data_IF_946019966918
#
_entry.id   IF_946019966918
#
_cell.length_a   1.000
_cell.length_b   1.000
_cell.length_c   1.000
_cell.angle_alpha   90.00
_cell.angle_beta   90.00
_cell.angle_gamma   90.00
#
_symmetry.space_group_name_H-M   'P 1'
#
loop_
_entity.id
_entity.type
_entity.pdbx_description
1 polymer ?
#
# COMPACT_ATOMS: atom_id res chain seq x y z
N UNK A 1 -61.61 40.72 20.73
CA UNK A 1 -61.61 38.80 21.62
C UNK A 1 -61.87 38.34 20.50
N UNK A 2 -62.74 37.55 19.59
CA UNK A 2 -63.05 36.94 18.50
C UNK A 2 -61.41 36.67 17.63
N UNK A 3 -61.28 37.67 16.69
CA UNK A 3 -59.98 38.31 16.49
C UNK A 3 -58.82 37.51 16.91
N UNK A 4 -58.15 37.70 18.25
CA UNK A 4 -57.11 37.42 18.74
C UNK A 4 -57.20 35.87 18.81
N UNK A 5 -58.61 35.36 18.70
CA UNK A 5 -58.49 33.46 19.32
C UNK A 5 -57.70 32.83 17.63
N UNK A 6 -58.37 33.82 16.65
CA UNK A 6 -58.36 33.02 15.49
C UNK A 6 -56.85 32.84 15.38
N UNK A 7 -56.24 34.09 15.38
CA UNK A 7 -54.52 34.24 14.98
C UNK A 7 -53.62 33.27 16.08
N UNK A 8 -53.93 32.95 17.38
CA UNK A 8 -53.66 31.92 18.00
C UNK A 8 -53.26 30.98 17.77
N UNK A 9 -54.57 29.87 16.77
CA UNK A 9 -54.66 28.91 16.28
C UNK A 9 -54.04 28.75 15.02
N UNK A 10 -53.74 29.61 14.43
CA UNK A 10 -52.89 29.69 13.36
C UNK A 10 -51.73 29.53 13.79
N UNK A 11 -51.04 29.83 14.33
CA UNK A 11 -49.71 30.27 15.01
C UNK A 11 -49.54 28.94 15.76
N UNK A 12 -50.19 27.83 16.43
CA UNK A 12 -50.49 26.83 16.96
C UNK A 12 -50.38 25.81 15.72
N UNK A 13 -50.70 25.53 14.66
CA UNK A 13 -50.75 25.09 13.56
C UNK A 13 -49.30 25.01 12.31
N UNK A 14 -48.90 26.29 12.54
CA UNK A 14 -47.35 26.07 12.06
C UNK A 14 -45.90 25.57 12.67
N UNK A 15 -46.47 24.96 13.93
CA UNK A 15 -45.30 24.11 14.86
C UNK A 15 -45.21 22.99 14.53
N UNK A 16 -46.11 22.15 13.67
CA UNK A 16 -45.72 20.57 13.29
C UNK A 16 -45.13 20.55 12.25
N UNK A 17 -43.79 20.55 12.19
CA UNK A 17 -42.90 20.64 11.23
C UNK A 17 -42.96 19.11 10.59
N UNK A 18 -42.95 19.08 9.35
CA UNK A 18 -42.78 17.23 9.18
C UNK A 18 -40.91 16.81 9.10
N UNK A 19 -40.64 16.67 10.54
CA UNK A 19 -39.05 16.09 10.65
C UNK A 19 -38.92 15.23 9.39
N UNK A 20 -40.12 14.38 8.93
CA UNK A 20 -39.52 13.34 7.77
C UNK A 20 -39.91 13.90 6.04
N UNK A 21 -39.54 14.98 6.22
CA UNK A 21 -39.28 15.92 5.22
C UNK A 21 -37.56 16.02 4.54
N UNK A 22 -36.90 16.08 6.05
CA UNK A 22 -35.48 16.45 6.02
C UNK A 22 -34.87 14.76 5.85
N UNK A 23 -35.28 13.69 6.25
CA UNK A 23 -35.09 12.65 5.98
C UNK A 23 -34.85 11.77 4.63
N UNK A 24 -34.01 12.60 3.70
CA UNK A 24 -33.94 12.17 2.44
C UNK A 24 -33.08 11.13 2.74
N UNK A 25 -33.57 9.96 1.95
CA UNK A 25 -32.46 8.86 2.35
C UNK A 25 -31.97 9.26 0.43
N UNK A 26 -30.46 9.16 0.83
CA UNK A 26 -29.87 8.79 -0.88
C UNK A 26 -30.54 7.99 -1.66
N UNK A 27 -31.26 8.33 -3.03
CA UNK A 27 -32.19 7.45 -3.81
C UNK A 27 -30.74 6.57 -4.45
N UNK A 28 -29.80 6.72 -4.51
CA UNK A 28 -28.48 6.19 -5.50
C UNK A 28 -27.41 5.71 -4.68
N UNK A 29 -27.94 5.47 -3.26
CA UNK A 29 -27.09 5.17 -2.31
C UNK A 29 -27.73 4.24 -1.48
N UNK A 30 -27.15 2.86 -0.87
CA UNK A 30 -27.95 1.70 -0.42
C UNK A 30 -27.27 2.25 1.25
N UNK A 31 -27.53 1.95 2.15
CA UNK A 31 -27.03 2.58 3.54
C UNK A 31 -26.86 0.82 3.91
N UNK A 32 -25.40 1.09 4.55
CA UNK A 32 -24.20 -0.02 4.49
C UNK A 32 -25.15 -1.14 5.37
N UNK A 33 -25.94 -0.73 6.54
CA UNK A 33 -27.13 -1.88 6.81
C UNK A 33 -28.08 -2.19 5.96
N UNK A 34 -28.17 -1.96 5.12
CA UNK A 34 -29.19 -2.28 4.10
C UNK A 34 -28.39 -3.15 2.98
N UNK A 35 -27.03 -3.04 2.46
CA UNK A 35 -26.40 -3.55 1.71
C UNK A 35 -25.85 -4.62 2.51
N UNK A 36 -25.27 -4.81 4.37
CA UNK A 36 -24.73 -5.76 4.47
C UNK A 36 -25.92 -6.41 5.83
N UNK A 37 -26.87 -7.36 5.55
CA UNK A 37 -28.07 -8.01 6.15
C UNK A 37 -27.74 -8.90 6.47
N UNK A 38 -26.87 -9.83 5.34
CA UNK A 38 -26.95 -11.42 5.79
C UNK A 38 -25.26 -11.85 4.99
N UNK A 39 -25.09 -12.95 4.30
CA UNK A 39 -23.86 -13.68 4.25
C UNK A 39 -23.42 -13.00 2.93
N UNK A 40 -24.55 -13.04 2.06
CA UNK A 40 -24.38 -12.46 0.27
C UNK A 40 -24.30 -10.91 0.57
N UNK A 41 -24.08 -10.04 1.36
CA UNK A 41 -23.95 -8.70 1.90
C UNK A 41 -22.55 -8.38 2.29
N UNK A 42 -22.52 -9.22 3.01
CA UNK A 42 -20.86 -9.16 3.56
C UNK A 42 -19.69 -9.55 2.49
N UNK A 43 -20.53 -10.72 1.62
CA UNK A 43 -19.51 -11.45 0.21
C UNK A 43 -19.13 -10.06 -0.63
N UNK A 44 -20.19 -9.66 -0.62
CA UNK A 44 -20.33 -8.61 -1.58
C UNK A 44 -19.65 -7.49 -1.22
N UNK A 45 -19.54 -6.93 0.39
CA UNK A 45 -18.83 -5.71 0.62
C UNK A 45 -17.22 -6.19 0.99
N UNK A 46 -17.15 -7.70 1.12
CA UNK A 46 -15.64 -7.76 1.05
C UNK A 46 -14.66 -7.80 -0.72
N UNK A 47 -15.40 -8.42 -1.21
CA UNK A 47 -15.29 -7.97 -2.87
C UNK A 47 -14.61 -6.61 -2.97
N UNK A 48 -16.29 -5.83 -2.50
CA UNK A 48 -16.14 -4.21 -2.94
C UNK A 48 -14.75 -3.97 -2.39
N UNK A 49 -14.36 -4.21 -1.39
CA UNK A 49 -13.32 -3.45 -0.61
C UNK A 49 -11.92 -3.86 -0.97
N UNK A 50 -11.91 -4.88 -1.38
CA UNK A 50 -10.67 -5.41 -2.28
C UNK A 50 -10.65 -4.42 -3.67
N UNK A 51 -11.77 -4.32 -4.75
CA UNK A 51 -12.02 -3.40 -5.33
C UNK A 51 -11.35 -1.76 -5.07
N UNK A 52 -11.71 -1.48 -4.01
CA UNK A 52 -10.63 0.08 -3.69
C UNK A 52 -9.78 -0.26 -3.71
N UNK A 53 -8.42 -1.19 -3.49
CA UNK A 53 -7.23 -1.43 -3.45
C UNK A 53 -6.91 -1.37 -5.23
N UNK A 54 -7.93 -1.34 -6.15
CA UNK A 54 -7.40 -1.38 -7.27
C UNK A 54 -7.66 0.19 -7.42
N UNK A 55 -8.11 1.19 -6.91
CA UNK A 55 -8.40 2.38 -6.97
C UNK A 55 -7.08 3.15 -7.67
N UNK A 56 -7.07 4.01 -8.64
CA UNK A 56 -6.12 5.04 -9.08
C UNK A 56 -5.25 5.32 -8.34
N UNK A 57 -5.73 5.65 -7.18
CA UNK A 57 -5.08 5.91 -6.27
C UNK A 57 -4.38 5.29 -4.65
N UNK A 58 -4.75 4.03 -5.16
CA UNK A 58 -3.66 3.24 -4.07
C UNK A 58 -2.90 2.19 -5.32
N UNK A 59 -2.94 0.79 -5.48
CA UNK A 59 -2.59 -0.08 -6.45
C UNK A 59 -2.66 0.03 -7.91
N UNK A 60 -3.68 0.78 -8.16
CA UNK A 60 -4.02 1.12 -10.03
C UNK A 60 -2.72 1.87 -10.47
N UNK A 61 -2.47 2.90 -9.42
CA UNK A 61 -1.51 4.06 -10.20
C UNK A 61 -0.54 4.81 -9.21
N UNK A 62 -1.17 5.57 -8.65
CA UNK A 62 -0.56 6.52 -7.60
C UNK A 62 0.48 6.29 -6.82
N UNK A 63 0.35 5.10 -5.97
CA UNK A 63 0.93 4.41 -4.67
C UNK A 63 2.53 4.08 -5.31
N UNK A 64 1.72 3.02 -6.42
CA UNK A 64 3.07 2.41 -6.79
C UNK A 64 4.18 3.32 -7.62
N UNK A 65 3.45 4.43 -8.42
CA UNK A 65 4.21 5.37 -9.14
C UNK A 65 5.36 6.31 -7.75
N UNK A 66 4.85 7.18 -7.01
CA UNK A 66 5.27 7.92 -6.16
C UNK A 66 5.99 7.03 -5.02
N UNK A 67 6.09 6.04 -5.26
CA UNK A 67 7.40 5.21 -3.74
C UNK A 67 8.55 4.86 -4.91
N UNK A 68 8.68 5.37 -6.41
CA UNK A 68 9.92 5.40 -7.22
C UNK A 68 10.09 6.83 -7.70
N UNK A 69 9.08 7.73 -8.00
CA UNK A 69 9.47 9.05 -8.11
C UNK A 69 9.90 9.55 -7.00
N UNK A 70 9.19 9.54 -5.78
CA UNK A 70 9.35 10.07 -4.27
C UNK A 70 11.22 10.09 -4.14
N UNK A 71 11.91 8.92 -5.36
CA UNK A 71 12.72 7.84 -4.49
C UNK A 71 14.05 8.33 -5.90
N UNK A 72 14.47 7.53 -5.82
CA UNK A 72 16.01 7.71 -7.18
C UNK A 72 15.51 7.00 -8.22
N UNK A 73 14.33 6.25 -8.65
CA UNK A 73 14.12 4.99 -9.66
C UNK A 73 13.64 5.64 -10.72
N UNK A 74 12.70 7.18 -10.62
CA UNK A 74 11.70 7.53 -11.85
C UNK A 74 12.39 9.40 -11.67
N UNK A 75 12.09 10.12 -12.34
CA UNK A 75 12.18 11.09 -13.00
C UNK A 75 10.79 11.52 -13.48
N UNK A 76 9.89 13.15 -13.18
CA UNK A 76 8.96 13.45 -14.22
C UNK A 76 9.49 13.87 -15.41
N UNK A 77 8.50 13.36 -16.04
CA UNK A 77 8.91 13.24 -17.67
C UNK A 77 7.36 14.35 -18.33
N UNK A 78 6.28 14.16 -17.76
CA UNK A 78 5.05 14.15 -18.37
C UNK A 78 4.68 15.66 -18.13
N UNK A 79 3.21 16.17 -17.99
CA UNK A 79 2.84 17.37 -17.89
C UNK A 79 2.00 17.54 -16.49
N UNK A 80 1.68 15.95 -15.59
CA UNK A 80 0.96 16.33 -14.58
C UNK A 80 2.01 17.25 -12.86
N UNK A 81 1.48 18.07 -12.82
CA UNK A 81 2.51 19.22 -11.86
C UNK A 81 2.38 18.46 -10.80
N UNK A 82 1.10 17.99 -10.32
CA UNK A 82 1.15 16.94 -8.61
C UNK A 82 2.52 15.83 -8.81
N UNK A 83 2.75 15.16 -9.83
CA UNK A 83 4.17 14.29 -10.44
C UNK A 83 5.50 15.05 -9.78
N UNK A 84 5.59 16.31 -10.66
CA UNK A 84 6.57 17.11 -10.72
C UNK A 84 6.82 17.77 -9.31
N UNK A 85 5.99 18.13 -8.00
CA UNK A 85 6.08 18.34 -6.76
C UNK A 85 6.55 17.21 -6.29
N UNK A 86 6.06 15.87 -6.35
CA UNK A 86 6.70 14.68 -5.21
C UNK A 86 8.22 14.41 -5.81
N UNK A 87 8.80 14.64 -7.55
CA UNK A 87 9.72 13.96 -7.76
C UNK A 87 10.86 15.54 -6.97
N UNK A 88 10.41 16.96 -6.80
CA UNK A 88 11.35 18.11 -6.70
C UNK A 88 11.12 17.68 -4.90
N UNK A 89 10.51 17.18 -4.30
CA UNK A 89 10.42 16.71 -2.93
C UNK A 89 9.74 18.77 -2.50
N UNK A 90 8.93 18.78 -3.58
CA UNK A 90 8.20 20.38 -2.96
C UNK A 90 6.42 19.88 -3.00
N UNK A 91 6.28 19.13 -2.25
CA UNK A 91 4.72 18.69 -2.59
C UNK A 91 3.78 19.48 -1.82
N UNK A 92 2.98 20.47 -2.07
CA UNK A 92 1.93 21.44 -1.45
C UNK A 92 0.56 20.14 -1.18
N UNK A 93 0.10 20.67 0.29
CA UNK A 93 -0.68 20.00 0.79
C UNK A 93 -1.93 19.85 0.00
N UNK A 94 -2.63 20.65 -0.67
CA UNK A 94 -3.32 20.50 -1.90
C UNK A 94 -2.85 19.56 -3.01
N UNK A 95 -1.78 18.80 -3.43
CA UNK A 95 -1.13 17.84 -4.09
C UNK A 95 -2.02 16.68 -4.15
N UNK A 96 -2.89 16.50 -5.55
CA UNK A 96 -4.13 15.72 -5.78
C UNK A 96 -3.90 14.35 -5.83
N UNK A 97 -2.24 14.16 -6.19
CA UNK A 97 -2.03 12.45 -5.92
C UNK A 97 -1.91 12.03 -4.13
N UNK A 98 -1.10 12.99 -3.46
CA UNK A 98 -1.15 12.78 -1.97
C UNK A 98 -2.76 12.39 -1.45
N UNK A 99 -3.87 13.32 -1.59
CA UNK A 99 -4.76 13.40 -1.29
C UNK A 99 -5.74 12.45 -1.66
N UNK A 100 -5.67 12.07 -2.71
CA UNK A 100 -5.99 10.60 -3.24
C UNK A 100 -5.57 9.29 -2.26
N UNK A 101 -4.12 9.32 -2.53
CA UNK A 101 -3.23 8.28 -1.22
C UNK A 101 -4.25 8.29 -0.27
N UNK A 102 -4.40 9.38 0.72
CA UNK A 102 -4.48 9.43 1.94
C UNK A 102 -6.41 8.92 1.96
N UNK A 103 -7.12 9.71 1.03
CA UNK A 103 -8.35 9.45 0.92
C UNK A 103 -9.32 7.78 0.63
N UNK A 104 -8.30 7.53 -0.04
CA UNK A 104 -8.98 6.41 -0.61
C UNK A 104 -8.34 5.04 0.03
N UNK A 105 -7.57 5.33 1.04
CA UNK A 105 -6.57 4.48 1.66
C UNK A 105 -7.73 4.58 3.18
N UNK A 106 -8.04 5.32 3.43
CA UNK A 106 -9.57 5.85 4.54
C UNK A 106 -10.41 5.40 4.06
N UNK A 107 -10.93 5.24 2.85
CA UNK A 107 -12.38 4.87 2.07
C UNK A 107 -12.34 3.13 2.14
N UNK A 108 -11.24 2.87 2.30
CA UNK A 108 -11.09 1.20 1.79
C UNK A 108 -11.00 0.82 3.78
N UNK A 109 -10.55 1.71 4.14
CA UNK A 109 -10.73 1.22 5.92
C UNK A 109 -12.12 1.42 6.56
N UNK A 110 -12.86 2.28 5.68
CA UNK A 110 -14.24 2.86 6.51
C UNK A 110 -15.03 1.58 5.62
N UNK A 111 -14.89 1.15 4.62
CA UNK A 111 -15.73 -0.44 3.91
C UNK A 111 -15.41 -1.41 4.81
N UNK A 112 -14.30 -1.78 5.24
CA UNK A 112 -14.03 -2.97 5.87
C UNK A 112 -14.38 -2.94 7.26
N UNK A 113 -14.39 -1.14 7.92
CA UNK A 113 -14.78 -1.43 9.28
C UNK A 113 -16.43 -1.52 9.41
N UNK A 114 -17.30 -0.75 8.14
CA UNK A 114 -18.49 -0.95 7.78
C UNK A 114 -18.99 -2.76 7.67
N UNK A 115 -17.77 -3.73 7.41
CA UNK A 115 -18.43 -5.33 7.36
C UNK A 115 -18.28 -5.78 8.76
N UNK A 116 -16.76 -5.35 8.91
CA UNK A 116 -16.55 -6.26 10.11
C UNK A 116 -17.55 -5.66 11.64
N UNK A 117 -18.12 -4.69 11.80
CA UNK A 117 -19.31 -4.65 12.26
C UNK A 117 -20.54 -5.06 12.63
N UNK A 118 -20.75 -5.13 11.55
CA UNK A 118 -21.71 -6.64 11.30
C UNK A 118 -21.73 -7.55 10.94
N UNK A 119 -20.77 -8.30 10.63
CA UNK A 119 -20.47 -10.00 10.67
C UNK A 119 -20.96 -10.72 12.05
N UNK A 120 -20.83 -9.38 13.62
CA UNK A 120 -21.00 -10.64 14.77
C UNK A 120 -22.82 -10.87 14.93
N UNK A 121 -23.58 -9.56 13.84
CA UNK A 121 -24.75 -9.81 13.66
C UNK A 121 -25.55 -10.37 12.62
N UNK A 122 -24.67 -11.58 11.83
CA UNK A 122 -25.02 -12.00 10.54
C UNK A 122 -25.16 -13.65 10.71
N UNK A 123 -26.37 -14.28 10.51
CA UNK A 123 -26.52 -15.50 10.20
C UNK A 123 -25.40 -16.37 9.45
N UNK A 124 -24.39 -16.86 9.86
CA UNK A 124 -23.12 -17.61 8.62
C UNK A 124 -22.65 -18.56 10.02
N UNK A 125 -21.90 -19.60 9.36
CA UNK A 125 -21.32 -20.33 9.84
C UNK A 125 -19.78 -20.26 10.43
N UNK A 126 -19.09 -20.92 11.08
CA UNK A 126 -17.91 -20.18 11.26
C UNK A 126 -16.76 -19.97 11.01
N UNK A 127 -16.28 -20.44 9.49
CA UNK A 127 -15.53 -20.77 8.71
C UNK A 127 -16.01 -19.65 7.62
N UNK A 128 -17.32 -19.15 7.54
CA UNK A 128 -17.09 -17.73 6.30
C UNK A 128 -16.93 -16.51 7.14
N UNK A 129 -17.62 -16.53 8.52
CA UNK A 129 -17.24 -16.01 9.35
C UNK A 129 -15.65 -15.61 9.90
N UNK A 130 -15.02 -16.53 9.77
CA UNK A 130 -13.15 -16.19 9.96
C UNK A 130 -12.72 -15.86 9.03
N UNK A 131 -13.40 -16.47 7.66
CA UNK A 131 -12.77 -16.03 6.29
C UNK A 131 -12.74 -14.03 6.43
N UNK A 132 -14.27 -13.76 6.34
CA UNK A 132 -14.37 -12.45 5.67
C UNK A 132 -14.02 -11.44 7.09
N UNK A 133 -14.17 -11.56 8.31
CA UNK A 133 -13.26 -11.14 9.37
C UNK A 133 -11.33 -11.08 8.99
N UNK A 134 -10.89 -11.82 8.68
CA UNK A 134 -9.56 -11.96 8.63
C UNK A 134 -9.59 -10.78 7.53
N UNK A 135 -10.23 -10.93 6.71
CA UNK A 135 -10.44 -10.46 4.71
C UNK A 135 -10.35 -8.83 5.37
N UNK A 136 -11.25 -8.79 5.89
CA UNK A 136 -11.33 -7.28 7.24
C UNK A 136 -9.86 -6.65 7.81
N UNK A 137 -9.56 -7.40 8.53
CA UNK A 137 -8.60 -7.05 9.27
C UNK A 137 -7.65 -7.00 8.59
N UNK A 138 -7.33 -8.00 7.66
CA UNK A 138 -6.07 -7.76 6.26
C UNK A 138 -5.93 -6.77 5.68
N UNK A 139 -7.17 -5.69 4.99
CA UNK A 139 -6.91 -5.18 4.34
C UNK A 139 -6.82 -3.63 4.98
N UNK A 140 -7.64 -3.82 6.08
CA UNK A 140 -7.57 -2.44 7.17
C UNK A 140 -5.82 -2.34 7.55
N UNK A 141 -5.25 -3.48 8.24
CA UNK A 141 -3.94 -3.27 8.62
C UNK A 141 -3.00 -2.94 7.33
N UNK A 142 -3.24 -3.12 6.14
CA UNK A 142 -2.43 -2.80 4.59
C UNK A 142 -3.01 -1.26 4.86
N UNK A 143 -4.03 -1.10 4.67
CA UNK A 143 -3.87 0.70 4.53
C UNK A 143 -3.66 1.69 5.59
N UNK A 144 -3.90 1.17 6.78
CA UNK A 144 -3.51 1.71 7.51
C UNK A 144 -2.04 1.98 7.63
N UNK A 145 -0.66 0.90 7.20
CA UNK A 145 0.42 0.74 7.05
C UNK A 145 0.66 1.53 5.77
N UNK A 146 0.11 0.91 4.90
CA UNK A 146 0.31 2.25 3.87
C UNK A 146 0.33 3.99 4.06
N UNK A 147 -0.91 4.23 5.13
CA UNK A 147 -0.75 5.57 5.28
C UNK A 147 0.13 5.82 6.38
N UNK A 148 0.57 4.88 7.06
CA UNK A 148 1.84 4.71 8.25
C UNK A 148 3.16 5.12 7.35
N UNK A 149 3.71 4.97 6.43
CA UNK A 149 4.76 4.59 5.45
C UNK A 149 4.72 6.31 5.16
N UNK A 150 4.33 6.70 4.28
CA UNK A 150 4.04 8.26 3.93
C UNK A 150 4.12 9.09 4.84
N UNK A 151 2.69 9.29 5.91
CA UNK A 151 2.41 10.23 6.90
C UNK A 151 2.99 9.88 8.46
N UNK A 152 3.45 9.33 8.77
CA UNK A 152 3.84 9.09 10.05
C UNK A 152 2.66 8.77 11.06
N UNK A 153 2.55 9.36 12.11
CA UNK A 153 1.37 9.25 12.74
C UNK A 153 0.21 9.55 12.24
N UNK A 154 -1.14 8.86 12.43
CA UNK A 154 -2.21 8.76 11.96
C UNK A 154 -3.86 8.71 12.64
N UNK A 155 -4.82 8.98 12.12
CA UNK A 155 -6.07 8.64 12.76
C UNK A 155 -6.18 7.30 12.83
N UNK A 156 -6.11 6.23 14.38
CA UNK A 156 -6.31 5.13 13.56
C UNK A 156 -8.04 4.91 13.84
N UNK A 157 -8.76 4.42 12.67
CA UNK A 157 -10.04 3.91 12.26
C UNK A 157 -10.16 2.54 12.81
N UNK A 158 -11.56 1.60 13.01
CA UNK A 158 -11.20 0.53 13.30
C UNK A 158 -12.93 0.65 13.63
N UNK A 159 -13.83 1.42 13.53
CA UNK A 159 -15.45 1.71 13.83
C UNK A 159 -15.80 2.20 12.14
N UNK A 160 -17.29 2.26 11.63
CA UNK A 160 -17.42 2.98 10.56
C UNK A 160 -17.63 4.26 11.32
N UNK A 161 -17.41 5.39 10.12
CA UNK A 161 -17.35 6.67 10.18
C UNK A 161 -19.57 6.90 9.69
N UNK A 162 -20.14 7.13 11.22
CA UNK A 162 -21.39 6.87 11.23
C UNK A 162 -21.72 8.40 11.20
N UNK A 163 -21.22 9.50 11.50
CA UNK A 163 -21.61 10.69 11.68
C UNK A 163 -20.68 12.14 11.76
N UNK A 164 -20.59 13.23 11.41
CA UNK A 164 -20.04 14.26 11.28
C UNK A 164 -18.96 14.17 12.90
N UNK A 165 -19.51 13.93 13.82
CA UNK A 165 -18.91 13.86 15.13
C UNK A 165 -17.30 12.64 15.40
N UNK A 166 -17.77 11.85 14.75
CA UNK A 166 -16.65 10.94 14.29
C UNK A 166 -15.57 11.04 13.39
N UNK A 167 -15.66 12.23 12.56
CA UNK A 167 -14.53 12.99 11.63
C UNK A 167 -13.26 13.58 12.57
N UNK A 168 -13.72 14.32 13.68
CA UNK A 168 -12.75 15.07 14.62
C UNK A 168 -11.78 14.18 14.86
N UNK A 169 -10.41 13.46 14.59
CA UNK A 169 -9.66 12.61 15.50
C UNK A 169 -8.25 13.00 15.03
N UNK A 170 -7.16 13.15 16.76
CA UNK A 170 -6.47 13.52 16.48
C UNK A 170 -5.32 12.30 15.81
N UNK A 171 -4.27 12.59 15.43
CA UNK A 171 -3.35 11.54 14.95
C UNK A 171 -2.48 11.05 16.22
N UNK A 172 -2.81 9.58 16.29
CA UNK A 172 -2.12 8.36 17.23
C UNK A 172 -0.73 8.64 16.90
N UNK A 173 -0.20 8.17 17.59
CA UNK A 173 1.58 8.42 17.56
C UNK A 173 1.79 7.07 16.82
N UNK A 174 2.82 7.02 15.91
CA UNK A 174 4.15 6.15 15.36
C UNK A 174 3.60 4.52 15.73
N UNK A 175 3.76 4.52 16.96
CA UNK A 175 3.87 3.05 18.06
C UNK A 175 2.35 2.40 18.06
N UNK A 176 1.56 3.63 18.18
CA UNK A 176 0.19 3.21 18.55
C UNK A 176 -0.32 2.59 17.17
N UNK A 177 -0.19 3.38 15.84
CA UNK A 177 -0.67 2.87 14.49
C UNK A 177 -0.08 1.22 14.21
N UNK A 178 1.46 1.02 14.83
CA UNK A 178 2.08 -0.05 14.42
C UNK A 178 1.66 -1.25 15.69
N UNK A 179 0.85 -0.63 16.63
CA UNK A 179 0.82 -1.76 17.52
C UNK A 179 -1.12 -1.93 17.03
N UNK A 180 -2.02 -1.36 16.54
CA UNK A 180 -3.47 -1.44 15.90
C UNK A 180 -2.86 -2.32 14.29
N UNK A 181 -1.93 -1.80 13.66
CA UNK A 181 -1.73 -2.84 12.39
C UNK A 181 -1.21 -4.50 12.79
N UNK A 182 -0.16 -4.20 13.68
CA UNK A 182 0.20 -5.68 14.19
C UNK A 182 -0.45 -6.50 14.60
N UNK A 183 -1.72 -5.68 16.00
CA UNK A 183 -2.87 -6.48 16.13
C UNK A 183 -3.74 -6.89 14.94
N UNK A 184 -4.25 -6.42 14.24
CA UNK A 184 -5.39 -6.29 13.15
C UNK A 184 -4.60 -8.15 11.92
N UNK A 185 -3.28 -8.08 11.91
CA UNK A 185 -2.75 -9.11 11.08
C UNK A 185 -2.56 -9.93 12.16
N UNK A 186 -2.40 -10.25 13.20
CA UNK A 186 -1.94 -11.89 13.72
C UNK A 186 -3.53 -12.29 13.95
N UNK A 187 -4.87 -11.23 14.42
CA UNK A 187 -5.53 -11.82 13.96
C UNK A 187 -6.35 -12.24 12.50
N UNK A 188 -6.06 -12.03 11.90
CA UNK A 188 -5.90 -12.10 10.75
C UNK A 188 -5.19 -13.41 10.06
N UNK A 189 -3.54 -13.20 10.19
CA UNK A 189 -3.18 -14.68 10.27
C UNK A 189 -3.69 -16.12 11.02
N UNK A 190 -4.41 -15.49 11.79
CA UNK A 190 -5.17 -16.98 12.57
C UNK A 190 -6.52 -17.23 12.03
N UNK A 191 -7.16 -16.28 11.35
CA UNK A 191 -8.60 -16.44 10.87
C UNK A 191 -8.55 -17.13 9.46
N UNK A 192 -7.65 -16.51 8.68
CA UNK A 192 -7.47 -16.77 7.01
C UNK A 192 -7.15 -17.80 6.88
N UNK A 193 -7.50 -19.25 5.68
CA UNK A 193 -7.11 -20.18 5.41
C UNK A 193 -5.42 -19.96 4.68
N UNK A 194 -4.75 -20.79 5.23
CA UNK A 194 -3.34 -21.05 4.41
C UNK A 194 -2.64 -20.75 3.14
N UNK A 195 -4.01 -20.89 2.16
CA UNK A 195 -3.79 -20.61 0.61
C UNK A 195 -5.12 -20.46 0.43
N UNK A 196 -5.16 -19.34 -0.81
CA UNK A 196 -6.38 -18.95 -1.32
C UNK A 196 -5.72 -18.24 -3.31
N UNK A 197 -7.21 -18.56 -3.83
CA UNK A 197 -6.71 -17.50 -4.80
C UNK A 197 -6.38 -16.43 -5.06
N UNK A 198 -5.56 -15.83 -5.91
CA UNK A 198 -5.17 -14.92 -6.07
C UNK A 198 -5.88 -13.94 -6.16
N UNK A 199 -5.27 -12.38 -5.64
CA UNK A 199 -5.97 -11.27 -5.56
C UNK A 199 -6.92 -11.52 -3.90
N UNK A 200 -6.84 -12.34 -3.36
CA UNK A 200 -7.36 -12.66 -2.26
C UNK A 200 -5.96 -12.99 -0.86
N UNK A 201 -6.22 -12.29 -0.09
CA UNK A 201 -4.90 -12.69 1.27
C UNK A 201 -5.61 -13.77 1.71
N UNK A 202 -4.26 -14.52 2.43
CA UNK A 202 -4.32 -15.52 2.78
C UNK A 202 -3.70 -15.71 4.72
N UNK A 203 -3.79 -16.97 5.09
CA UNK A 203 -2.56 -16.86 6.26
C UNK A 203 -1.16 -16.22 6.38
N UNK A 204 -0.73 -16.72 4.73
CA UNK A 204 0.58 -16.42 4.20
C UNK A 204 0.81 -14.97 4.14
N UNK A 205 -0.09 -14.23 3.72
CA UNK A 205 -0.35 -12.77 3.01
C UNK A 205 -0.32 -11.92 4.38
N UNK A 206 -0.60 -12.37 5.31
CA UNK A 206 -0.91 -11.84 6.97
C UNK A 206 0.26 -11.64 7.10
N UNK A 207 1.38 -13.43 7.47
CA UNK A 207 2.20 -13.93 7.75
C UNK A 207 3.23 -12.59 7.11
N UNK A 208 3.39 -12.88 5.59
CA UNK A 208 4.37 -12.03 5.13
C UNK A 208 4.33 -9.85 4.94
N UNK A 209 3.04 -9.76 5.39
CA UNK A 209 2.75 -8.43 5.66
C UNK A 209 3.44 -8.05 7.11
N UNK A 210 3.51 -8.99 8.34
CA UNK A 210 4.36 -8.69 9.63
C UNK A 210 5.25 -9.02 9.46
N UNK A 211 6.10 -9.35 8.51
CA UNK A 211 7.35 -9.51 8.21
C UNK A 211 7.81 -8.18 8.16
N UNK A 212 7.05 -7.51 6.80
CA UNK A 212 7.56 -5.82 6.28
C UNK A 212 7.23 -5.10 7.89
N UNK A 213 5.91 -5.09 8.45
CA UNK A 213 5.48 -4.51 9.43
C UNK A 213 6.66 -4.70 10.44
N UNK A 214 7.83 -5.71 10.49
CA UNK A 214 8.28 -5.89 12.16
C UNK A 214 9.60 -5.38 11.71
N UNK A 215 10.07 -5.53 10.00
CA UNK A 215 10.91 -4.83 9.71
C UNK A 215 11.06 -3.86 9.78
N UNK A 216 10.01 -2.86 9.40
CA UNK A 216 9.81 -1.55 9.51
C UNK A 216 9.71 -0.81 10.63
N UNK A 217 9.19 -1.41 11.58
CA UNK A 217 9.39 -0.80 13.00
C UNK A 217 10.42 -1.20 13.39
N UNK A 218 11.72 -2.51 13.30
CA UNK A 218 12.80 -2.78 13.80
C UNK A 218 13.57 -1.82 13.18
N UNK A 219 13.55 -1.08 12.55
CA UNK A 219 14.17 0.32 11.62
C UNK A 219 14.21 1.27 12.61
N UNK A 220 13.06 1.32 13.08
CA UNK A 220 12.46 2.74 14.29
C UNK A 220 13.30 2.61 15.58
N UNK A 221 12.99 1.12 15.48
CA UNK A 221 13.58 1.21 17.33
C UNK A 221 14.30 0.69 17.45
N UNK A 222 15.45 -0.08 16.98
CA UNK A 222 16.36 -0.88 16.96
C UNK A 222 16.62 -1.60 18.30
N UNK A 223 15.41 -2.25 18.27
CA UNK A 223 15.24 -3.24 19.38
C UNK A 223 15.44 -4.54 18.50
N UNK A 224 16.02 -5.31 18.85
CA UNK A 224 16.44 -6.85 18.38
C UNK A 224 15.35 -7.67 18.95
N UNK A 225 14.27 -7.95 19.44
CA UNK A 225 13.38 -8.74 19.87
C UNK A 225 12.28 -8.12 18.58
N UNK A 226 12.35 -7.20 17.97
CA UNK A 226 11.63 -6.69 16.75
C UNK A 226 12.13 -7.28 15.35
N UNK A 227 13.41 -7.38 15.71
CA UNK A 227 14.14 -8.35 14.01
C UNK A 227 14.10 -9.35 13.98
N UNK A 228 14.36 -10.08 15.12
CA UNK A 228 13.81 -11.79 15.43
C UNK A 228 11.95 -11.96 14.63
N UNK A 229 11.07 -11.40 15.44
CA UNK A 229 9.68 -11.41 14.56
C UNK A 229 10.15 -11.02 13.18
N UNK A 230 10.32 -10.29 12.75
CA UNK A 230 10.30 -9.72 11.27
C UNK A 230 11.36 -11.43 10.72
N UNK A 231 12.10 -11.53 10.93
CA UNK A 231 13.08 -12.58 10.53
C UNK A 231 11.89 -14.75 10.71
N UNK A 232 11.31 -14.33 11.95
CA UNK A 232 10.77 -15.39 12.20
C UNK A 232 9.26 -15.88 11.14
N UNK A 233 8.48 -14.35 11.02
CA UNK A 233 7.74 -14.23 10.18
C UNK A 233 8.13 -14.59 8.47
N UNK A 234 9.34 -14.11 8.37
CA UNK A 234 10.21 -14.42 6.88
C UNK A 234 10.46 -15.73 6.45
N UNK A 235 11.13 -16.52 8.03
CA UNK A 235 11.10 -17.75 7.88
C UNK A 235 10.26 -18.37 7.45
N UNK A 236 9.08 -18.62 8.42
CA UNK A 236 7.62 -19.32 8.11
C UNK A 236 6.76 -19.04 6.62
N UNK A 237 7.26 -17.49 5.73
CA UNK A 237 6.99 -17.64 4.33
C UNK A 237 7.47 -18.09 3.69
N UNK A 238 8.86 -18.33 3.81
CA UNK A 238 10.39 -19.57 3.02
C UNK A 238 9.89 -20.44 3.09
N UNK A 239 9.70 -21.11 4.06
CA UNK A 239 9.89 -22.76 4.78
C UNK A 239 8.26 -23.32 4.68
N UNK A 240 7.37 -22.63 4.72
CA UNK A 240 6.01 -23.39 4.37
C UNK A 240 4.71 -23.07 3.86
N UNK A 241 5.06 -21.49 2.88
CA UNK A 241 4.26 -20.84 2.32
C UNK A 241 3.85 -21.47 0.99
N UNK A 242 4.43 -22.70 0.78
CA UNK A 242 4.63 -23.39 -0.79
C UNK A 242 4.73 -22.34 -2.02
N UNK A 243 5.65 -21.42 -1.51
CA UNK A 243 5.92 -20.65 -2.85
C UNK A 243 7.19 -20.97 -2.76
N UNK A 244 7.68 -20.42 -5.15
CA UNK A 244 8.94 -20.48 -5.06
C UNK A 244 9.17 -19.44 -5.84
N UNK A 245 10.44 -19.10 -5.79
CA UNK A 245 11.03 -18.13 -6.93
C UNK A 245 10.90 -18.46 -8.10
N UNK A 246 10.08 -17.55 -8.92
CA UNK A 246 10.11 -17.78 -10.72
C UNK A 246 11.56 -17.72 -10.78
N UNK A 247 11.61 -18.64 -11.85
CA UNK A 247 13.10 -18.98 -12.61
C UNK A 247 13.63 -17.86 -13.33
N UNK A 248 12.82 -17.21 -14.15
CA UNK A 248 12.82 -16.53 -14.94
C UNK A 248 12.07 -15.49 -14.32
N UNK A 249 13.04 -14.24 -14.47
CA UNK A 249 12.29 -13.29 -13.40
C UNK A 249 11.70 -12.30 -14.29
N UNK A 250 11.66 -12.16 -15.83
CA UNK A 250 10.70 -11.78 -16.94
C UNK A 250 9.46 -12.12 -16.46
N UNK A 251 9.54 -13.48 -16.98
CA UNK A 251 7.95 -14.58 -16.68
C UNK A 251 7.17 -14.20 -15.60
N UNK A 252 7.73 -14.01 -14.55
CA UNK A 252 6.77 -13.43 -13.75
C UNK A 252 5.62 -12.21 -13.64
N UNK A 253 6.14 -10.82 -14.69
CA UNK A 253 5.72 -10.06 -15.29
C UNK A 253 4.62 -10.47 -16.46
N UNK A 254 4.83 -11.46 -17.13
CA UNK A 254 3.79 -12.07 -17.61
C UNK A 254 2.34 -13.69 -17.70
N UNK A 255 2.58 -13.02 -16.09
CA UNK A 255 1.30 -14.13 -15.14
C UNK A 255 1.73 -15.51 -14.48
N UNK A 256 3.45 -15.41 -14.52
CA UNK A 256 3.94 -16.72 -14.21
C UNK A 256 4.32 -16.13 -12.51
N UNK A 257 2.97 -16.48 -11.59
CA UNK A 257 3.15 -15.93 -10.07
C UNK A 257 3.60 -17.25 -9.25
N UNK A 258 4.20 -17.89 -9.71
CA UNK A 258 4.96 -19.17 -8.40
C UNK A 258 5.17 -18.03 -7.10
N UNK A 259 5.96 -17.08 -6.77
CA UNK A 259 6.64 -16.36 -6.01
C UNK A 259 5.03 -15.09 -5.62
N UNK A 260 4.02 -15.00 -5.79
CA UNK A 260 3.16 -13.90 -5.26
C UNK A 260 2.43 -15.06 -3.97
N UNK A 261 2.59 -13.78 -3.36
CA UNK A 261 1.72 -14.13 -1.63
C UNK A 261 0.64 -13.25 -2.04
N UNK A 262 0.51 -11.83 -2.16
CA UNK A 262 -0.43 -11.17 -2.57
C UNK A 262 -0.29 -9.83 -3.65
N UNK A 263 -1.44 -10.30 -4.48
CA UNK A 263 -1.38 -9.06 -5.58
C UNK A 263 -2.62 -8.76 -5.97
N UNK A 264 -2.52 -7.33 -6.45
CA UNK A 264 -3.88 -7.02 -7.00
C UNK A 264 -3.83 -7.36 -8.54
N UNK A 265 -5.13 -8.05 -8.63
CA UNK A 265 -5.45 -8.84 -10.01
C UNK A 265 -6.28 -8.04 -10.57
N UNK A 266 -6.07 -6.98 -11.94
CA UNK A 266 -6.93 -6.22 -12.80
C UNK A 266 -7.12 -7.34 -13.77
N UNK A 267 -8.48 -6.48 -14.28
CA UNK A 267 -9.43 -6.61 -14.87
C UNK A 267 -9.92 -5.80 -16.03
N UNK A 268 -10.34 -5.94 -17.24
CA UNK A 268 -11.06 -4.66 -17.70
C UNK A 268 -12.16 -3.80 -17.24
N UNK A 269 -12.60 -3.82 -15.97
CA UNK A 269 -13.18 -3.12 -15.17
C UNK A 269 -12.60 -2.42 -14.65
N UNK A 270 -11.39 -3.27 -13.60
CA UNK A 270 -11.01 -2.73 -12.16
C UNK A 270 -9.45 -2.79 -13.02
N UNK A 271 -8.88 -1.18 -13.83
CA UNK A 271 -7.68 -1.58 -14.45
C UNK A 271 -6.89 -0.56 -14.24
N UNK A 272 -5.81 -1.67 -14.14
CA UNK A 272 -4.22 -0.42 -13.94
C UNK A 272 -3.94 0.41 -14.60
N UNK A 273 -3.55 1.82 -14.40
CA UNK A 273 -2.78 2.58 -15.62
C UNK A 273 -1.44 2.76 -15.49
N UNK A 274 -0.96 1.63 -14.93
CA UNK A 274 1.11 1.97 -14.56
C UNK A 274 1.25 1.94 -15.85
N UNK A 275 1.41 0.74 -16.85
CA UNK A 275 1.95 0.62 -18.30
C UNK A 275 1.58 2.49 -19.09
N UNK A 276 0.46 2.77 -19.44
CA UNK A 276 -0.02 4.38 -20.33
C UNK A 276 0.76 4.80 -19.21
N UNK A 277 1.21 5.28 -17.93
CA UNK A 277 2.11 6.47 -17.26
C UNK A 277 3.69 5.76 -17.49
N UNK A 278 3.91 4.78 -17.70
CA UNK A 278 5.99 4.56 -18.26
C UNK A 278 5.57 4.82 -19.60
N UNK A 279 4.49 3.87 -20.59
CA UNK A 279 5.07 4.30 -21.75
C UNK A 279 5.24 5.75 -22.70
N UNK A 280 5.85 5.92 -23.47
CA UNK A 280 6.15 6.98 -24.72
C UNK A 280 4.90 7.33 -24.97
N UNK A 281 5.08 8.48 -25.65
CA UNK A 281 4.02 8.86 -26.61
C UNK A 281 3.76 8.10 -27.86
N UNK A 282 5.38 7.67 -28.29
CA UNK A 282 5.64 6.71 -29.13
C UNK A 282 5.09 5.42 -29.73
N UNK A 283 4.27 5.16 -28.27
CA UNK A 283 4.09 3.60 -28.25
C UNK A 283 2.40 3.88 -27.09
N UNK A 284 2.02 4.88 -27.63
CA UNK A 284 0.22 5.18 -26.94
C UNK A 284 0.62 5.38 -25.57
N UNK A 285 1.33 5.90 -25.00
CA UNK A 285 1.53 6.08 -23.50
C UNK A 285 1.34 7.56 -22.72
N UNK A 286 1.67 8.10 -22.00
CA UNK A 286 1.67 9.61 -21.61
C UNK A 286 2.91 9.72 -21.24
N UNK A 287 3.54 8.88 -21.06
CA UNK A 287 5.34 9.29 -20.20
C UNK A 287 5.41 10.26 -19.21
N UNK A 288 4.59 9.97 -18.04
CA UNK A 288 4.41 11.04 -17.13
C UNK A 288 5.85 11.16 -16.38
N UNK A 289 6.58 9.54 -16.23
CA UNK A 289 7.28 9.19 -15.37
C UNK A 289 8.45 8.34 -16.42
N UNK A 290 9.75 8.38 -15.79
CA UNK A 290 10.42 8.06 -16.54
C UNK A 290 12.72 7.43 -15.76
N UNK A 291 12.44 5.81 -16.01
CA UNK A 291 13.81 5.82 -15.16
C UNK A 291 14.90 7.18 -15.18
N UNK A 292 15.79 7.41 -14.55
CA UNK A 292 16.86 8.34 -14.92
C UNK A 292 18.07 7.30 -15.16
N UNK A 293 18.40 8.02 -16.16
CA UNK A 293 19.97 7.83 -17.07
C UNK A 293 21.12 6.83 -15.98
N UNK A 294 21.40 7.10 -14.44
CA UNK A 294 22.33 6.74 -13.53
C UNK A 294 21.39 5.13 -13.27
N UNK A 295 20.10 5.28 -12.77
CA UNK A 295 19.42 4.07 -12.76
C UNK A 295 19.39 3.09 -13.76
N UNK A 296 19.24 3.17 -15.18
CA UNK A 296 19.34 2.48 -16.60
C UNK A 296 20.87 2.29 -16.12
N UNK A 297 21.91 2.73 -16.13
CA UNK A 297 23.30 2.42 -16.04
C UNK A 297 23.25 1.44 -14.78
N UNK A 298 23.07 1.58 -13.93
CA UNK A 298 23.04 0.58 -12.79
C UNK A 298 22.86 -0.86 -13.19
N UNK A 299 21.76 -1.06 -13.90
CA UNK A 299 21.31 -2.26 -14.32
C UNK A 299 22.25 -2.79 -15.11
N UNK A 300 22.43 -2.14 -16.55
CA UNK A 300 23.51 -2.42 -17.64
C UNK A 300 25.09 -2.55 -17.30
N UNK A 301 25.58 -2.13 -16.06
CA UNK A 301 26.76 -2.86 -15.54
C UNK A 301 26.87 -4.18 -15.46
N UNK A 302 26.11 -4.42 -14.57
CA UNK A 302 25.85 -5.64 -14.02
C UNK A 302 24.79 -6.67 -13.80
N UNK A 303 23.26 -6.18 -14.00
CA UNK A 303 22.18 -7.06 -13.95
C UNK A 303 21.36 -6.82 -15.27
N UNK A 304 21.90 -7.76 -16.43
CA UNK A 304 20.95 -7.78 -17.60
C UNK A 304 19.64 -8.48 -17.55
N UNK A 305 19.73 -8.84 -16.75
CA UNK A 305 18.91 -10.27 -16.09
C UNK A 305 17.10 -9.66 -15.87
N UNK A 306 17.60 -8.47 -14.88
CA UNK A 306 16.29 -7.99 -14.42
C UNK A 306 16.35 -6.68 -14.90
N UNK A 307 17.21 -6.11 -15.89
CA UNK A 307 17.07 -4.51 -16.68
C UNK A 307 15.77 -5.40 -17.38
N UNK A 308 16.26 -6.23 -18.82
CA UNK A 308 15.18 -6.46 -19.83
C UNK A 308 13.88 -6.77 -19.43
N UNK A 309 13.36 -7.02 -18.17
CA UNK A 309 11.99 -7.41 -17.45
C UNK A 309 11.76 -5.75 -17.05
N UNK A 310 12.54 -5.04 -16.23
CA UNK A 310 12.28 -3.46 -15.59
C UNK A 310 12.25 -2.64 -16.45
N UNK A 311 13.09 -2.51 -18.11
CA UNK A 311 13.60 -0.49 -18.82
C UNK A 311 13.56 -1.49 -20.15
N UNK A 312 12.82 -0.57 -20.52
CA UNK A 312 12.33 -0.86 -22.05
C UNK A 312 12.95 0.82 -22.83
N UNK A 313 13.55 0.41 -23.89
CA UNK A 313 13.70 1.66 -24.80
C UNK A 313 12.67 2.04 -26.21
N UNK A 314 12.02 2.78 -26.20
CA UNK A 314 11.58 2.97 -27.47
C UNK A 314 12.35 3.58 -28.60
N UNK A 315 11.40 3.15 -29.78
CA UNK A 315 12.51 3.69 -31.49
C UNK A 315 13.23 5.19 -31.33
N UNK A 316 13.27 5.71 -30.55
CA UNK A 316 14.29 7.32 -29.82
C UNK A 316 14.77 7.25 -28.93
N UNK A 317 14.82 6.13 -28.60
CA UNK A 317 15.86 6.01 -27.47
C UNK A 317 15.64 6.24 -25.94
N UNK A 318 14.08 6.69 -25.36
CA UNK A 318 13.73 6.83 -24.31
C UNK A 318 13.22 5.66 -23.26
N UNK A 319 13.80 5.81 -22.04
CA UNK A 319 13.63 4.50 -21.10
C UNK A 319 12.52 4.53 -21.08
N UNK A 320 11.87 3.51 -20.75
CA UNK A 320 10.58 3.46 -20.01
C UNK A 320 10.57 2.23 -18.85
N UNK A 321 9.51 1.98 -17.80
CA UNK A 321 9.57 1.10 -16.82
C UNK A 321 8.46 -0.04 -17.73
N UNK A 322 8.91 -1.32 -18.09
CA UNK A 322 8.29 -2.25 -18.54
C UNK A 322 7.79 -3.32 -18.20
N UNK A 323 7.69 -3.46 -16.56
CA UNK A 323 7.15 -4.12 -15.69
C UNK A 323 5.79 -4.76 -16.21
N UNK A 324 4.79 -3.58 -16.81
CA UNK A 324 3.51 -3.06 -16.65
C UNK A 324 3.53 -2.91 -18.13
N UNK A 325 2.94 -4.13 -18.67
CA UNK A 325 2.82 -4.46 -20.34
C UNK A 325 1.48 -3.76 -21.24
N UNK A 326 0.35 -4.17 -20.27
CA UNK A 326 -1.05 -4.15 -21.06
C UNK A 326 -1.45 -2.65 -20.99
N UNK A 327 -1.19 -1.97 -22.01
CA UNK A 327 -1.20 -0.34 -21.88
C UNK A 327 -2.98 -0.25 -22.51
N UNK A 328 -3.70 -0.94 -23.33
CA UNK A 328 -5.03 -1.30 -24.01
C UNK A 328 -5.99 -1.69 -23.31
N UNK A 329 -5.47 -2.77 -22.36
CA UNK A 329 -6.99 -3.71 -21.21
C UNK A 329 -6.54 -2.99 -20.10
N UNK A 330 -5.50 -3.33 -19.25
CA UNK A 330 -4.60 -2.65 -18.14
C UNK A 330 -5.10 -3.61 -17.13
N UNK A 331 -4.47 -4.93 -17.63
CA UNK A 331 -4.90 -5.92 -17.04
C UNK A 331 -3.54 -6.68 -16.10
N UNK A 332 -2.51 -5.57 -16.07
CA UNK A 332 -1.73 -6.09 -15.46
C UNK A 332 -1.70 -6.35 -13.95
N UNK A 333 -0.72 -7.22 -13.13
CA UNK A 333 -0.57 -7.78 -12.24
C UNK A 333 0.23 -6.53 -11.40
N UNK A 334 -0.28 -6.37 -10.18
CA UNK A 334 0.50 -5.35 -9.19
C UNK A 334 0.93 -6.34 -8.26
N UNK A 335 1.98 -6.84 -7.84
CA UNK A 335 2.65 -7.91 -7.18
C UNK A 335 2.99 -6.59 -5.44
N UNK A 336 2.20 -6.84 -4.61
CA UNK A 336 2.29 -6.50 -2.95
C UNK A 336 3.14 -7.11 -2.24
N UNK A 337 2.99 -8.42 -2.48
CA UNK A 337 3.65 -9.17 -1.87
C UNK A 337 4.56 -10.16 -1.86
N UNK A 338 5.74 -10.51 -2.42
CA UNK A 338 6.16 -11.78 -3.01
C UNK A 338 7.38 -12.88 -1.99
N UNK A 339 7.80 -13.64 -2.20
CA UNK A 339 8.53 -14.89 -1.95
C UNK A 339 10.25 -13.70 -1.76
N UNK A 340 11.02 -13.28 -2.89
CA UNK A 340 11.68 -12.31 -2.86
C UNK A 340 12.06 -11.72 -2.01
N UNK A 341 11.24 -10.75 -1.63
CA UNK A 341 11.22 -9.90 -0.30
C UNK A 341 11.20 -10.54 1.45
N UNK A 342 10.97 -11.62 1.35
CA UNK A 342 10.82 -12.48 2.61
C UNK A 342 12.54 -13.29 2.92
N UNK A 343 13.13 -13.51 1.83
CA UNK A 343 14.28 -13.54 1.59
C UNK A 343 15.76 -12.10 1.88
N UNK A 344 14.70 -11.21 1.37
CA UNK A 344 15.58 -10.18 1.84
C UNK A 344 15.50 -9.21 3.04
N UNK A 345 14.08 -9.19 3.51
CA UNK A 345 13.44 -8.96 4.39
C UNK A 345 14.59 -9.49 5.92
N UNK A 346 14.57 -10.80 5.85
CA UNK A 346 15.22 -11.43 6.70
C UNK A 346 16.89 -11.35 6.63
N UNK A 347 17.22 -11.49 5.21
CA UNK A 347 18.87 -10.84 5.29
C UNK A 347 19.07 -9.29 6.03
N UNK A 348 17.86 -8.74 5.67
CA UNK A 348 18.45 -7.31 6.14
C UNK A 348 17.91 -7.16 7.71
N UNK A 349 17.09 -7.96 8.07
CA UNK A 349 16.81 -8.01 9.73
C UNK A 349 18.06 -8.30 10.40
N UNK A 350 18.36 -9.45 9.92
CA UNK A 350 20.16 -10.18 10.31
C UNK A 350 21.12 -9.24 10.31
N UNK A 351 20.97 -8.24 8.99
CA UNK A 351 22.15 -7.42 8.74
C UNK A 351 22.44 -6.45 9.94
N UNK A 352 21.42 -5.54 10.54
CA UNK A 352 20.76 -4.83 11.57
C UNK A 352 21.34 -4.97 12.58
N UNK A 353 20.65 -6.40 12.92
CA UNK A 353 20.76 -6.89 14.26
C UNK A 353 22.24 -7.51 14.02
N UNK A 354 23.00 -7.84 13.59
CA UNK A 354 24.46 -8.44 13.36
C UNK A 354 24.17 -9.95 13.68
N UNK A 355 23.60 -10.55 13.18
CA UNK A 355 23.29 -12.02 13.19
C UNK A 355 24.30 -12.53 12.43
N UNK A 356 24.07 -13.90 11.55
CA UNK A 356 25.17 -14.89 11.38
C UNK A 356 25.14 -14.15 9.76
N UNK A 357 26.34 -13.72 9.47
CA UNK A 357 27.06 -13.48 8.08
C UNK A 357 26.83 -14.15 6.96
N UNK A 358 26.85 -15.35 7.26
CA UNK A 358 26.36 -16.49 6.46
C UNK A 358 25.14 -16.76 5.78
N UNK A 359 24.18 -16.93 6.97
CA UNK A 359 22.87 -16.72 6.65
C UNK A 359 22.42 -15.43 5.58
N UNK A 360 23.04 -14.29 6.46
CA UNK A 360 22.88 -13.05 5.52
C UNK A 360 23.17 -13.36 4.15
N UNK A 361 24.09 -13.95 3.77
CA UNK A 361 24.93 -14.10 2.18
C UNK A 361 24.22 -14.87 1.85
N UNK A 362 23.69 -16.12 2.18
CA UNK A 362 22.77 -17.37 1.46
C UNK A 362 21.35 -16.65 1.25
N UNK A 363 21.12 -16.07 2.14
CA UNK A 363 19.36 -14.85 1.64
C UNK A 363 20.01 -14.12 0.73
N UNK A 364 20.46 -13.39 0.55
CA UNK A 364 21.09 -12.47 -0.59
C UNK A 364 21.35 -13.23 -1.69
N UNK A 365 22.31 -14.18 -1.36
CA UNK A 365 22.41 -14.74 -3.01
C UNK A 365 21.93 -15.88 -3.61
N UNK A 366 20.63 -16.24 -2.90
CA UNK A 366 19.24 -16.66 -3.46
C UNK A 366 19.13 -16.02 -4.77
N UNK A 367 18.77 -14.56 -4.12
CA UNK A 367 17.99 -13.42 -5.24
C UNK A 367 18.90 -13.11 -6.36
N UNK A 368 20.13 -12.84 -5.67
CA UNK A 368 21.38 -12.91 -7.10
C UNK A 368 21.80 -14.09 -8.07
N UNK A 369 21.43 -15.20 -7.35
CA UNK A 369 21.90 -16.10 -8.37
C UNK A 369 20.77 -16.32 -9.13
N UNK A 370 19.19 -15.92 -9.21
CA UNK A 370 18.36 -16.06 -9.93
C UNK A 370 18.24 -14.96 -10.79
N UNK A 371 19.07 -13.64 -10.56
CA UNK A 371 19.27 -12.47 -11.38
C UNK A 371 20.60 -12.74 -12.27
N UNK A 372 21.52 -14.13 -12.10
CA UNK A 372 22.75 -14.30 -12.81
C UNK A 372 23.37 -13.56 -12.28
N UNK A 373 23.60 -13.19 -11.16
CA UNK A 373 24.84 -12.20 -10.57
C UNK A 373 25.73 -13.11 -9.41
N UNK A 374 27.15 -12.75 -9.92
CA UNK A 374 27.92 -13.61 -8.97
C UNK A 374 27.50 -13.14 -7.45
N UNK A 375 27.83 -14.10 -6.88
CA UNK A 375 27.46 -14.23 -4.90
C UNK A 375 27.84 -13.20 -4.27
N UNK A 376 27.54 -12.29 -3.25
CA UNK A 376 28.47 -11.36 -2.51
C UNK A 376 29.29 -12.43 -1.43
N UNK A 377 30.01 -12.00 -1.14
CA UNK A 377 31.36 -12.70 -0.62
C UNK A 377 31.68 -11.73 0.53
N UNK A 378 30.82 -10.46 1.06
CA UNK A 378 31.58 -9.47 1.93
C UNK A 378 31.14 -10.22 3.33
N UNK A 379 31.97 -9.72 4.22
CA UNK A 379 31.80 -10.11 5.85
C UNK A 379 31.72 -8.84 6.88
N UNK A 380 31.43 -7.54 6.17
CA UNK A 380 31.29 -6.43 6.60
C UNK A 380 29.76 -6.30 6.81
N UNK A 381 29.35 -6.31 7.91
CA UNK A 381 27.93 -5.62 8.07
C UNK A 381 27.55 -4.09 7.40
N UNK A 382 28.12 -3.46 6.88
CA UNK A 382 27.53 -2.11 6.51
C UNK A 382 27.83 -2.03 5.27
N UNK A 383 28.75 -3.03 4.47
CA UNK A 383 28.65 -3.57 3.07
C UNK A 383 27.82 -4.74 2.94
N UNK A 384 27.05 -5.62 3.32
CA UNK A 384 26.26 -6.20 3.21
C UNK A 384 24.41 -5.35 3.18
N UNK A 385 24.66 -4.47 4.23
CA UNK A 385 23.27 -3.62 4.31
C UNK A 385 23.36 -2.86 2.86
N UNK A 386 24.35 -2.16 2.58
CA UNK A 386 24.36 -1.58 0.97
C UNK A 386 24.21 -2.60 -0.11
N UNK A 387 24.79 -3.79 -0.19
CA UNK A 387 24.51 -5.01 -0.81
C UNK A 387 22.73 -5.22 -1.20
N UNK A 388 22.06 -5.51 0.36
CA UNK A 388 20.38 -5.72 0.11
C UNK A 388 20.01 -4.66 -0.10
N UNK A 389 20.46 -3.23 0.20
CA UNK A 389 19.54 -1.78 -0.14
C UNK A 389 19.51 -2.17 -1.89
N UNK A 390 21.19 -2.24 -2.66
CA UNK A 390 20.80 -2.15 -3.77
C UNK A 390 20.01 -3.76 -4.65
N UNK A 391 20.07 -4.62 -4.11
CA UNK A 391 19.00 -5.93 -4.64
C UNK A 391 17.75 -5.80 -4.19
N UNK A 392 17.21 -5.03 -3.41
CA UNK A 392 16.03 -4.35 -3.03
C UNK A 392 15.61 -3.84 -4.01
N UNK A 393 16.69 -2.67 -4.96
CA UNK A 393 15.97 -1.77 -5.42
C UNK A 393 16.30 -1.83 -6.42
N UNK A 394 17.00 -3.16 -7.16
CA UNK A 394 16.71 -3.68 -9.08
C UNK A 394 15.29 -4.93 -8.91
N UNK A 395 15.74 -5.57 -7.37
CA UNK A 395 14.47 -6.25 -7.34
C UNK A 395 12.69 -5.67 -7.73
N UNK A 396 12.77 -4.75 -6.87
CA UNK A 396 11.36 -4.55 -6.72
C UNK A 396 11.25 -3.03 -7.27
N UNK A 397 12.28 -2.95 -8.08
CA UNK A 397 11.99 -1.53 -9.37
C UNK A 397 10.47 -1.27 -9.74
N UNK A 398 9.66 0.18 -9.52
CA UNK A 398 8.23 0.34 -10.02
C UNK A 398 7.15 -1.10 -9.41
N UNK A 399 7.76 -1.56 -7.83
CA UNK A 399 7.46 -1.94 -7.13
C UNK A 399 6.11 -1.69 -5.63
N UNK A 400 6.43 0.14 -5.86
CA UNK A 400 6.11 0.62 -4.32
C UNK A 400 6.75 -0.04 -3.19
N UNK A 401 8.16 0.10 -3.42
CA UNK A 401 8.86 -0.16 -2.23
C UNK A 401 10.18 0.65 -2.21
N UNK A 402 10.79 1.54 -2.71
CA UNK A 402 11.64 2.17 -2.78
C UNK A 402 11.99 3.79 -2.10
N UNK A 403 10.95 4.65 -2.32
CA UNK A 403 10.78 5.32 -0.87
C UNK A 403 10.85 4.75 0.36
N UNK A 404 9.85 3.94 0.54
CA UNK A 404 9.57 3.88 1.92
C UNK A 404 10.91 2.87 2.72
N UNK A 405 11.55 2.51 1.65
CA UNK A 405 12.80 1.53 1.96
C UNK A 405 14.25 2.62 2.25
N UNK A 406 13.97 3.65 1.59
CA UNK A 406 14.92 4.80 1.94
C UNK A 406 14.47 5.24 3.46
N UNK A 407 13.41 5.50 3.58
CA UNK A 407 12.78 6.31 4.64
C UNK A 407 13.51 5.60 6.21
N UNK A 408 13.09 4.24 6.17
CA UNK A 408 13.06 3.15 7.55
C UNK A 408 14.25 3.53 7.24
N UNK A 409 15.24 3.04 6.19
CA UNK A 409 16.28 3.09 7.03
C UNK A 409 17.59 4.36 6.91
N UNK A 410 16.22 5.18 6.89
CA UNK A 410 17.21 6.68 7.53
C UNK A 410 18.50 7.17 6.13
N UNK A 411 18.16 6.19 4.70
CA UNK A 411 19.31 6.57 3.91
C UNK A 411 18.27 8.01 3.00
N UNK A 412 17.61 8.11 3.10
CA UNK A 412 16.39 9.03 2.36
C UNK A 412 17.57 10.33 2.16
N UNK A 413 17.73 11.29 3.20
CA UNK A 413 18.54 12.46 3.53
C UNK A 413 19.41 12.34 2.85
N UNK A 414 20.24 11.10 2.43
CA UNK A 414 22.02 11.09 2.16
C UNK A 414 22.07 10.66 0.47
N UNK A 415 20.83 9.88 0.44
CA UNK A 415 20.48 9.37 -1.39
C UNK A 415 20.11 10.43 -2.24
N UNK A 416 19.14 11.05 -1.24
CA UNK A 416 17.82 12.06 -2.27
C UNK A 416 18.67 13.44 -1.72
N UNK A 417 18.84 13.65 -1.11
CA UNK A 417 19.94 14.87 -0.67
C UNK A 417 19.01 15.71 0.13
N UNK A 418 17.80 15.51 0.59
CA UNK A 418 16.28 16.00 1.12
C UNK A 418 16.34 16.39 2.26
N UNK A 419 15.95 17.19 3.55
CA UNK A 419 15.51 17.70 4.77
C UNK A 419 14.92 16.50 5.49
N UNK A 420 15.25 15.80 6.56
CA UNK A 420 14.45 15.23 7.01
C UNK A 420 12.94 15.28 7.33
N UNK A 421 12.64 16.50 7.11
CA UNK A 421 11.37 16.77 7.49
C UNK A 421 10.33 16.98 6.09
N UNK A 422 11.34 16.41 4.97
CA UNK A 422 10.42 15.91 3.89
C UNK A 422 10.41 14.41 3.95
N UNK A 423 10.95 13.79 4.35
CA UNK A 423 11.04 12.28 4.69
C UNK A 423 9.58 12.11 4.68
N UNK A 424 8.39 12.53 5.36
CA UNK A 424 7.18 12.26 5.60
C UNK A 424 6.38 13.27 4.04
N UNK A 425 4.88 12.59 3.53
CA UNK A 425 4.64 13.67 2.70
C UNK A 425 3.94 14.56 3.78
N UNK A 426 3.11 15.75 3.39
CA UNK A 426 2.23 16.91 3.87
C UNK A 426 0.98 15.69 4.12
N UNK A 427 0.33 16.14 5.08
CA UNK A 427 -1.31 15.66 5.69
C UNK A 427 -2.12 16.72 4.71
N UNK A 428 -2.67 16.19 3.87
CA UNK A 428 -3.68 16.53 2.57
C UNK A 428 -4.66 17.54 3.57
N UNK A 429 -4.77 18.96 2.81
CA UNK A 429 -5.53 20.29 3.01
C UNK A 429 -7.19 19.88 3.20
N UNK A 430 -7.29 18.53 2.53
CA UNK A 430 -8.98 18.47 2.90
C UNK A 430 -9.28 18.24 4.19
N UNK A 431 -8.10 17.39 4.70
CA UNK A 431 -8.06 16.73 5.90
C UNK A 431 -7.83 17.56 6.85
N UNK A 432 -6.95 18.64 6.93
CA UNK A 432 -6.70 19.78 7.93
C UNK A 432 -7.80 20.42 7.47
N UNK A 433 -8.72 20.94 6.75
CA UNK A 433 -10.10 21.51 6.72
C UNK A 433 -10.95 20.77 7.39
N UNK A 434 -11.06 19.60 7.16
CA UNK A 434 -12.22 18.97 7.53
C UNK A 434 -12.30 18.45 9.38
N UNK A 435 -10.70 18.17 9.56
CA UNK A 435 -10.61 17.27 11.17
C UNK A 435 -10.08 18.79 11.80
N UNK A 436 -10.57 19.17 12.67
CA UNK A 436 -9.97 20.44 13.47
C UNK A 436 -8.73 20.31 14.24
N UNK A 437 -8.86 18.84 14.46
CA UNK A 437 -7.60 18.17 15.73
C UNK A 437 -6.66 17.72 14.63
N UNK A 438 -6.65 18.05 13.58
CA UNK A 438 -5.33 17.31 12.82
C UNK A 438 -4.40 18.14 12.81
N UNK A 439 -2.81 17.55 12.66
CA UNK A 439 -1.98 18.62 12.70
C UNK A 439 -1.50 18.51 11.27
N UNK A 440 -0.28 19.43 11.04
CA UNK A 440 0.65 19.21 9.56
C UNK A 440 1.61 18.60 10.09
N UNK A 441 2.64 17.75 8.68
CA UNK A 441 3.70 17.30 9.43
C UNK A 441 4.66 18.64 8.97
N UNK A 442 6.03 18.45 9.69
CA UNK A 442 6.90 19.67 10.10
C UNK A 442 7.66 19.54 8.49
N UNK A 443 7.50 20.94 8.11
CA UNK A 443 8.39 21.02 6.76
C UNK A 443 7.15 21.62 5.81
N UNK A 444 5.78 21.56 6.10
CA UNK A 444 4.74 21.95 5.75
C UNK A 444 3.65 23.39 6.49
#
# INVERSE_FOLDING_TARGET
>A
MKKFSIILILFSLATVSCSKMLDVQPTDSISASQAIKDKSGVENAITGSYNALHSTSIYGRYQVIVEDLAADNLIWTGTTQDYSQIANHTIAADNGIIDGIWSLNYDCINRVNNVLSRIPDIDMNTDDRNLYTGDGLFMRALCHFNLLCYFGGIPIKTQPTVDLSSINQARNTVPQVYDQIISDLLQAEQLLPATRTLGYASAFSATALLARVYLTRFQQTNDPSIAELAIEKASKVISNGGYTLSPDYAGLFNGNATESIFEIVSDVQNRTLLAQYFFPRSLLGRYEVSPPANFVQSFLLTDTTRFIASIAFDTTKLPYGFKYKDITAGTDRVYVLRLAEMYLIRAEARAYSNGNIEDIRNDVNVIRARAGLDPTTSTDYNELKLVIENERRHEFAFESQRWSDLVRTKRATTVLGISENFTLFPIPLSELQTNTLMTQNPGY
#
